data_IF_310929280306
#
_entry.id   IF_310929280306
#
_cell.length_a   1.000
_cell.length_b   1.000
_cell.length_c   1.000
_cell.angle_alpha   90.00
_cell.angle_beta   90.00
_cell.angle_gamma   90.00
#
_symmetry.space_group_name_H-M   'P 1'
#
loop_
_entity.id
_entity.type
_entity.pdbx_description
1 polymer ?
#
# COMPACT_ATOMS: atom_id res chain seq x y z
N UNK A 1 0.43 -9.45 -4.20
CA UNK A 1 -0.04 -7.59 -2.85
C UNK A 1 0.00 -6.85 -3.98
N UNK A 2 -0.66 -7.15 -4.91
CA UNK A 2 -1.32 -5.96 -5.94
C UNK A 2 -3.03 -4.92 -5.16
N UNK A 3 -3.74 -5.88 -4.52
CA UNK A 3 -5.13 -5.98 -4.25
C UNK A 3 -4.56 -4.95 -2.86
N UNK A 4 -3.94 -5.55 -1.87
CA UNK A 4 -3.35 -5.01 -0.83
C UNK A 4 -2.72 -3.31 -0.94
N UNK A 5 -2.07 -3.13 -1.76
CA UNK A 5 -1.50 -1.80 -2.20
C UNK A 5 -2.59 -1.50 -2.43
N UNK A 6 -3.78 -1.46 -3.84
CA UNK A 6 -4.73 -1.11 -4.10
C UNK A 6 -5.73 -0.81 -3.63
N UNK A 7 -5.90 -1.50 -2.67
CA UNK A 7 -7.00 -0.92 -1.38
C UNK A 7 -6.47 0.07 -0.55
N UNK A 8 -5.37 0.15 -0.30
CA UNK A 8 -4.64 1.54 0.54
C UNK A 8 -4.55 2.76 -0.40
N UNK A 9 -4.27 2.46 -1.57
CA UNK A 9 -4.30 4.03 -2.26
C UNK A 9 -5.61 4.14 -2.66
N UNK A 10 -6.44 3.27 -2.89
CA UNK A 10 -8.00 4.06 -3.23
C UNK A 10 -8.50 4.03 -1.62
N UNK A 11 -8.16 3.76 -0.93
CA UNK A 11 -8.46 4.27 0.78
C UNK A 11 -8.01 5.65 1.18
N UNK A 12 -6.79 5.71 0.66
CA UNK A 12 -6.16 7.20 0.60
C UNK A 12 -6.80 8.44 -0.09
N UNK A 13 -7.16 7.69 -1.42
CA UNK A 13 -8.41 8.68 -2.56
C UNK A 13 -9.09 9.39 -1.64
N UNK A 14 -10.11 8.17 -0.78
CA UNK A 14 -11.35 8.59 -0.03
C UNK A 14 -10.58 9.45 1.31
N UNK A 15 -10.55 11.11 0.46
CA UNK A 15 -9.93 11.43 2.25
C UNK A 15 -10.75 11.73 3.16
N UNK A 16 -12.19 11.56 2.62
CA UNK A 16 -13.05 12.03 3.97
C UNK A 16 -12.98 10.57 4.91
N UNK A 17 -12.72 9.89 4.46
CA UNK A 17 -13.16 8.22 5.23
C UNK A 17 -11.04 8.00 5.72
N UNK A 18 -10.12 8.46 5.11
CA UNK A 18 -8.74 8.55 5.42
C UNK A 18 -9.26 9.22 6.38
N UNK A 19 -9.11 10.89 6.46
CA UNK A 19 -9.01 11.42 7.58
C UNK A 19 -9.75 11.25 8.42
N UNK A 20 -10.71 10.90 9.04
CA UNK A 20 -11.81 9.98 9.80
C UNK A 20 -11.07 8.98 10.75
N UNK A 21 -9.71 7.67 10.14
CA UNK A 21 -9.13 6.87 10.11
C UNK A 21 -7.83 7.71 11.02
N UNK A 22 -6.87 8.73 10.32
CA UNK A 22 -6.32 8.93 10.95
C UNK A 22 -5.96 9.68 12.34
N UNK A 23 -7.17 10.72 12.31
CA UNK A 23 -8.16 10.78 13.73
C UNK A 23 -7.65 9.74 14.76
N UNK A 24 -8.60 8.90 14.33
CA UNK A 24 -8.86 7.69 15.29
C UNK A 24 -8.07 7.15 15.38
N UNK A 25 -6.96 6.55 14.72
CA UNK A 25 -5.40 5.81 15.14
C UNK A 25 -4.59 6.70 15.67
N UNK A 26 -4.51 8.08 15.24
CA UNK A 26 -3.07 8.95 15.58
C UNK A 26 -3.03 10.61 16.30
N UNK A 27 -4.69 10.65 16.34
CA UNK A 27 -5.09 11.84 16.53
C UNK A 27 -4.21 12.95 15.46
N UNK A 28 -3.89 12.81 14.23
CA UNK A 28 -3.19 13.63 13.46
C UNK A 28 -3.40 12.94 12.18
N UNK A 29 -3.61 13.79 10.91
CA UNK A 29 -2.95 12.88 9.69
C UNK A 29 -2.01 12.75 9.26
N UNK A 30 -2.39 11.32 8.74
CA UNK A 30 -0.55 10.54 8.29
C UNK A 30 -0.58 11.20 7.45
N UNK A 31 0.74 11.55 6.52
CA UNK A 31 1.26 12.20 5.04
C UNK A 31 1.24 10.75 4.15
N UNK A 32 1.11 10.27 3.38
CA UNK A 32 1.09 9.84 2.57
C UNK A 32 2.53 10.45 1.48
N UNK A 33 4.06 9.76 2.07
CA UNK A 33 4.83 10.63 1.35
C UNK A 33 5.69 8.62 0.43
N UNK A 34 5.51 9.27 -1.11
CA UNK A 34 6.07 7.95 -1.92
C UNK A 34 7.59 8.12 -1.84
N UNK A 35 8.20 6.87 -1.57
CA UNK A 35 9.22 6.53 -1.12
C UNK A 35 10.66 7.37 -2.46
N UNK A 36 11.26 8.30 -2.12
CA UNK A 36 11.43 8.66 -2.98
C UNK A 36 13.00 8.47 -3.25
N UNK A 37 13.89 7.58 -2.26
CA UNK A 37 14.82 7.48 -1.45
C UNK A 37 15.23 5.91 -1.30
N UNK A 38 14.58 5.18 -1.97
CA UNK A 38 15.39 3.59 -1.23
C UNK A 38 15.40 2.79 0.08
N UNK A 39 14.91 4.20 0.83
CA UNK A 39 14.95 4.27 2.44
C UNK A 39 13.92 3.42 3.13
N UNK A 40 12.96 3.44 2.66
CA UNK A 40 11.76 2.80 3.46
C UNK A 40 11.01 1.67 2.92
N UNK A 41 11.94 0.82 2.54
CA UNK A 41 11.68 -1.19 2.32
C UNK A 41 11.37 -1.72 3.63
N UNK A 42 10.23 -1.36 4.38
CA UNK A 42 9.38 -2.07 4.97
C UNK A 42 9.15 -3.66 4.38
N UNK A 43 9.94 -4.45 3.87
CA UNK A 43 8.95 -5.84 3.13
C UNK A 43 7.39 -5.75 4.12
N UNK A 44 6.71 -6.19 3.42
CA UNK A 44 5.17 -6.52 3.46
C UNK A 44 5.38 -7.66 4.18
N UNK A 45 6.22 -8.91 3.86
CA UNK A 45 6.28 -10.05 4.68
C UNK A 45 6.23 -9.45 6.14
N UNK A 46 7.30 -8.51 6.36
CA UNK A 46 7.30 -8.01 7.91
C UNK A 46 6.24 -7.31 8.01
N UNK A 47 5.62 -6.93 7.78
CA UNK A 47 4.17 -6.00 7.90
C UNK A 47 2.99 -7.06 8.57
N UNK A 48 3.26 -8.52 7.36
CA UNK A 48 1.81 -9.89 7.70
C UNK A 48 2.37 -10.54 8.90
N UNK A 49 4.05 -10.56 9.23
CA UNK A 49 3.94 -11.23 10.26
C UNK A 49 3.92 -10.13 11.71
N UNK A 50 3.99 -8.99 11.76
CA UNK A 50 3.37 -7.92 12.84
C UNK A 50 2.07 -8.32 13.56
N UNK A 51 1.04 -8.23 12.04
CA UNK A 51 -0.01 -8.15 12.23
C UNK A 51 -0.46 -9.49 12.86
N UNK A 52 0.40 -10.73 12.35
CA UNK A 52 -0.24 -12.02 13.02
C UNK A 52 0.68 -12.23 14.11
N UNK A 53 1.62 -11.58 14.74
CA UNK A 53 2.05 -11.54 15.97
C UNK A 53 1.58 -10.85 17.07
N UNK A 54 0.34 -9.84 16.39
CA UNK A 54 -0.66 -9.36 17.13
C UNK A 54 -1.71 -10.33 17.44
N UNK A 55 -1.74 -11.34 16.92
CA UNK A 55 -2.97 -12.25 17.16
C UNK A 55 -4.07 -12.38 16.19
N UNK A 56 -4.16 -11.30 15.23
CA UNK A 56 -4.48 -11.23 14.13
C UNK A 56 -4.93 -12.32 12.57
N UNK A 57 -5.71 -12.87 12.12
CA UNK A 57 -5.63 -14.00 11.02
C UNK A 57 -5.01 -12.90 9.86
N UNK A 58 -3.99 -13.10 9.07
CA UNK A 58 -3.56 -12.94 7.58
C UNK A 58 -4.20 -13.75 6.84
N UNK A 59 -4.75 -13.31 5.65
CA UNK A 59 -5.61 -13.80 4.27
C UNK A 59 -3.92 -13.81 4.20
N UNK A 60 -3.94 -15.25 3.81
CA UNK A 60 -2.58 -15.34 2.85
C UNK A 60 -2.80 -14.98 1.33
N UNK A 61 -3.88 -15.20 0.58
CA UNK A 61 -4.08 -14.76 -0.77
C UNK A 61 -4.00 -13.43 -0.93
N UNK A 62 -4.87 -12.78 -0.36
CA UNK A 62 -4.61 -11.62 -0.05
C UNK A 62 -3.22 -10.60 0.06
N UNK A 63 -2.23 -11.15 0.87
CA UNK A 63 -1.00 -10.71 1.26
C UNK A 63 -0.02 -11.28 0.32
N UNK A 64 -0.29 -12.60 0.22
CA UNK A 64 1.03 -13.14 -0.59
C UNK A 64 1.24 -12.77 -1.96
N UNK A 65 2.46 -12.97 -2.91
CA UNK A 65 2.94 -12.52 -3.57
C UNK A 65 2.87 -14.07 -4.57
N UNK A 66 1.87 -13.88 -5.26
CA UNK A 66 1.86 -15.79 -6.09
C UNK A 66 3.28 -15.66 -6.54
N UNK A 67 3.71 -14.64 -7.54
CA UNK A 67 5.22 -14.67 -7.97
C UNK A 67 5.99 -13.66 -7.85
N UNK A 68 7.19 -14.31 -7.20
CA UNK A 68 8.44 -13.56 -6.84
C UNK A 68 8.66 -12.29 -7.90
N UNK A 69 8.27 -12.00 -9.21
CA UNK A 69 8.29 -10.79 -10.18
C UNK A 69 7.50 -9.90 -9.65
N UNK A 70 6.68 -10.50 -8.43
CA UNK A 70 5.27 -9.64 -8.41
C UNK A 70 6.12 -8.49 -7.18
N UNK A 71 6.90 -9.36 -6.61
CA UNK A 71 7.76 -8.37 -5.10
C UNK A 71 8.55 -6.74 -6.25
N UNK A 72 8.85 -7.45 -7.17
CA UNK A 72 9.60 -6.05 -7.83
C UNK A 72 8.65 -5.05 -8.06
N UNK A 73 7.36 -5.33 -8.13
CA UNK A 73 6.18 -4.23 -8.51
C UNK A 73 5.25 -3.44 -7.14
N UNK A 74 6.04 -4.05 -5.96
CA UNK A 74 6.06 -3.03 -5.04
C UNK A 74 6.67 -2.04 -4.46
N UNK A 75 7.88 -2.22 -5.24
CA UNK A 75 8.57 -0.88 -5.29
C UNK A 75 8.29 0.17 -6.48
N UNK A 76 7.27 -0.55 -7.14
CA UNK A 76 6.90 0.85 -8.23
C UNK A 76 5.73 1.81 -7.99
N UNK A 77 5.40 1.90 -6.66
CA UNK A 77 4.31 3.07 -5.73
C UNK A 77 4.90 4.35 -6.66
N UNK A 78 6.13 4.30 -7.47
CA UNK A 78 6.70 5.87 -8.14
C UNK A 78 6.13 5.28 -9.59
N UNK A 79 5.96 4.49 -10.28
CA UNK A 79 5.87 4.07 -11.72
C UNK A 79 4.26 4.11 -12.25
N UNK A 80 3.59 4.46 -11.63
CA UNK A 80 1.95 4.35 -12.22
C UNK A 80 1.13 5.39 -11.57
N UNK A 81 1.07 6.58 -11.33
CA UNK A 81 -0.15 7.42 -11.19
C UNK A 81 -0.30 7.93 -12.21
N UNK A 82 -0.24 7.73 -13.38
CA UNK A 82 -0.61 8.34 -14.62
C UNK A 82 -0.77 7.79 -15.56
N UNK A 83 -2.46 7.15 -15.49
CA UNK A 83 -3.01 6.74 -16.82
C UNK A 83 -3.50 7.95 -17.22
N UNK A 84 -3.10 8.94 -18.15
CA UNK A 84 -3.49 9.84 -18.86
C UNK A 84 -3.61 9.02 -20.43
N UNK A 85 -5.08 9.08 -20.93
CA UNK A 85 -4.99 7.89 -21.98
C UNK A 85 -4.29 9.27 -22.98
N UNK A 86 -2.68 8.25 -23.45
CA UNK A 86 -2.19 8.89 -24.72
C UNK A 86 -3.67 8.52 -25.98
N UNK A 87 -4.21 9.79 -26.23
CA UNK A 87 -4.95 9.79 -27.37
C UNK A 87 -4.29 9.26 -28.51
N UNK A 88 -4.91 8.02 -29.19
CA UNK A 88 -4.19 8.08 -30.86
C UNK A 88 -3.80 8.96 -32.29
N UNK A 89 -2.68 8.93 -32.28
CA UNK A 89 -2.73 9.00 -34.09
C UNK A 89 -1.82 8.68 -34.70
#
# INVERSE_FOLDING_TARGET
MRLVDLGWHTFLLDTMAYHVFCQRVASRFIHHVPDTDGDARVSVSRTAQVIAAAGWQVDRELWDCADAADLTKCSQCHAGCHDSPTGGR
#
